data_IF_006085869697
#
_entry.id   IF_006085869697
#
_cell.length_a   1.000
_cell.length_b   1.000
_cell.length_c   1.000
_cell.angle_alpha   90.00
_cell.angle_beta   90.00
_cell.angle_gamma   90.00
#
_symmetry.space_group_name_H-M   'P 1'
#
loop_
_entity.id
_entity.type
_entity.pdbx_description
1 polymer ?
#
# COMPACT_ATOMS: atom_id res chain seq x y z
N UNK A 1 75.74 5.93 7.58
CA UNK A 1 74.46 6.95 7.00
C UNK A 1 74.09 6.95 5.61
N UNK A 2 73.12 6.98 4.96
CA UNK A 2 72.48 6.63 3.79
C UNK A 2 72.68 5.25 3.25
N UNK A 3 71.38 4.53 2.46
CA UNK A 3 70.33 5.22 2.74
C UNK A 3 69.56 3.76 1.61
N UNK A 4 68.39 3.19 2.73
CA UNK A 4 67.53 2.40 1.80
C UNK A 4 66.62 2.21 0.85
N UNK A 5 66.69 2.31 -0.50
CA UNK A 5 65.82 2.95 -1.31
C UNK A 5 64.81 2.17 -2.23
N UNK A 6 63.90 2.05 -1.59
CA UNK A 6 62.66 2.08 -2.54
C UNK A 6 62.22 0.58 -3.52
N UNK A 7 61.47 -0.24 -3.36
CA UNK A 7 60.66 -0.81 -4.17
C UNK A 7 58.95 -0.55 -3.97
N UNK A 8 59.09 0.84 -4.47
CA UNK A 8 57.42 0.32 -4.92
C UNK A 8 56.89 0.34 -6.20
N UNK A 9 55.93 -0.76 -6.19
CA UNK A 9 55.77 -1.43 -8.01
C UNK A 9 55.15 -0.25 -8.25
N UNK A 10 54.93 0.25 -9.73
CA UNK A 10 54.17 0.92 -10.24
C UNK A 10 52.70 -0.06 -10.21
N UNK A 11 51.64 0.15 -10.06
CA UNK A 11 50.20 0.38 -9.97
C UNK A 11 49.94 0.85 -11.47
N UNK A 12 50.25 0.43 -12.85
CA UNK A 12 49.78 1.03 -14.04
C UNK A 12 48.41 0.99 -14.16
N UNK A 13 47.73 2.14 -14.10
CA UNK A 13 46.23 2.37 -14.03
C UNK A 13 46.14 2.77 -15.52
N UNK A 14 45.38 1.59 -15.93
CA UNK A 14 45.18 1.31 -17.76
C UNK A 14 43.99 2.11 -17.59
N UNK A 15 43.92 3.38 -18.08
CA UNK A 15 42.48 4.43 -18.72
C UNK A 15 41.96 3.63 -19.77
N UNK A 16 41.26 2.92 -20.05
CA UNK A 16 40.80 2.34 -20.99
C UNK A 16 39.54 3.29 -21.30
N UNK A 17 39.79 4.69 -22.61
CA UNK A 17 39.26 5.46 -23.00
C UNK A 17 38.35 4.73 -24.28
N UNK A 18 37.00 4.09 -23.89
CA UNK A 18 36.31 3.51 -24.61
C UNK A 18 35.58 4.77 -25.55
N UNK A 19 35.96 4.85 -26.58
CA UNK A 19 35.66 5.88 -27.44
C UNK A 19 34.66 5.68 -28.68
N UNK A 20 33.32 5.10 -28.38
CA UNK A 20 31.91 4.51 -28.32
C UNK A 20 31.36 5.68 -29.59
N UNK A 21 32.19 5.75 -31.09
CA UNK A 21 31.45 6.17 -31.97
C UNK A 21 29.99 6.07 -32.15
N UNK A 22 28.88 6.25 -31.59
CA UNK A 22 27.86 5.46 -31.49
C UNK A 22 27.33 6.78 -33.00
N UNK A 23 27.26 5.86 -34.43
CA UNK A 23 26.14 6.53 -35.56
C UNK A 23 24.82 6.23 -35.29
N UNK A 24 23.81 7.34 -34.69
CA UNK A 24 22.52 7.25 -34.77
C UNK A 24 22.30 7.12 -36.25
N UNK A 25 21.83 6.01 -36.49
CA UNK A 25 20.83 6.01 -37.90
C UNK A 25 19.43 5.77 -36.67
N UNK A 26 18.81 6.82 -37.97
CA UNK A 26 17.07 7.09 -37.56
C UNK A 26 16.02 6.27 -37.39
N UNK A 27 16.22 5.45 -36.75
CA UNK A 27 15.43 4.05 -36.69
C UNK A 27 14.60 3.76 -35.21
N UNK A 28 13.93 4.22 -34.71
CA UNK A 28 12.88 4.64 -33.36
C UNK A 28 12.67 3.38 -32.56
N UNK A 29 14.05 2.26 -32.59
CA UNK A 29 13.92 1.46 -31.46
C UNK A 29 14.85 1.51 -30.35
N UNK A 30 13.96 2.55 -29.05
CA UNK A 30 14.70 2.91 -28.07
C UNK A 30 14.76 1.64 -27.25
N UNK A 31 15.65 0.77 -27.66
CA UNK A 31 16.60 -0.20 -26.35
C UNK A 31 16.89 -0.14 -25.82
N UNK A 32 16.26 0.45 -24.47
CA UNK A 32 17.16 0.60 -23.11
C UNK A 32 17.85 -0.44 -23.04
N UNK A 33 19.18 0.17 -23.20
CA UNK A 33 20.01 -1.14 -22.86
C UNK A 33 20.31 -1.63 -21.76
N UNK A 34 19.98 -2.49 -21.00
CA UNK A 34 20.23 -2.43 -19.62
C UNK A 34 21.46 -2.85 -19.44
N UNK A 35 21.68 -1.78 -18.47
CA UNK A 35 24.05 -2.32 -18.34
C UNK A 35 23.54 -3.30 -17.16
N UNK A 36 24.05 -4.45 -17.34
CA UNK A 36 24.28 -5.29 -16.26
C UNK A 36 25.46 -5.09 -15.94
N UNK A 37 25.90 -4.64 -14.50
CA UNK A 37 27.17 -4.64 -14.15
C UNK A 37 27.79 -5.85 -13.28
N UNK A 38 28.65 -6.52 -13.75
CA UNK A 38 29.60 -7.44 -13.27
C UNK A 38 29.97 -7.24 -12.35
N UNK A 39 29.93 -8.74 -11.14
CA UNK A 39 30.37 -8.44 -9.69
C UNK A 39 32.03 -8.75 -10.22
N UNK A 40 32.88 -8.05 -9.07
CA UNK A 40 33.66 -8.67 -8.73
C UNK A 40 34.38 -9.97 -9.13
N UNK A 41 35.20 -10.54 -9.87
CA UNK A 41 35.18 -11.83 -10.64
C UNK A 41 34.78 -12.40 -11.84
N UNK A 42 33.40 -11.69 -12.25
CA UNK A 42 32.95 -12.02 -13.51
C UNK A 42 34.12 -11.38 -14.83
N UNK A 43 34.26 -12.38 -15.36
CA UNK A 43 35.39 -12.17 -16.95
C UNK A 43 34.22 -11.87 -18.04
N UNK A 44 32.90 -12.14 -18.09
CA UNK A 44 32.31 -11.81 -19.68
C UNK A 44 30.70 -11.32 -19.15
N UNK A 45 30.57 -10.34 -19.73
CA UNK A 45 29.21 -9.61 -19.68
C UNK A 45 27.85 -11.31 -20.12
N UNK A 46 26.95 -11.57 -19.80
CA UNK A 46 26.29 -12.10 -19.64
C UNK A 46 25.04 -11.04 -20.03
N UNK A 47 24.96 -11.37 -21.61
CA UNK A 47 23.05 -10.65 -21.92
C UNK A 47 22.35 -11.28 -21.35
N UNK A 48 21.59 -11.07 -20.16
CA UNK A 48 20.38 -11.37 -19.66
C UNK A 48 19.67 -11.23 -19.94
N UNK A 49 18.58 -12.04 -20.84
CA UNK A 49 17.09 -11.52 -21.09
C UNK A 49 16.33 -11.71 -20.96
N UNK A 50 16.44 -11.92 -19.07
CA UNK A 50 15.47 -12.57 -18.26
C UNK A 50 14.72 -10.90 -17.51
N UNK A 51 14.54 -10.43 -18.44
CA UNK A 51 13.37 -8.97 -17.57
C UNK A 51 12.20 -9.00 -19.09
N UNK A 52 11.90 -10.29 -19.67
CA UNK A 52 10.42 -9.91 -20.65
C UNK A 52 9.07 -10.16 -19.83
N UNK A 53 8.90 -9.53 -18.54
CA UNK A 53 7.88 -9.63 -17.86
C UNK A 53 8.21 -7.99 -16.76
N UNK A 54 9.19 -7.72 -17.47
CA UNK A 54 9.19 -6.53 -16.49
C UNK A 54 9.34 -5.22 -16.94
N UNK A 55 8.20 -4.29 -16.84
CA UNK A 55 8.13 -3.25 -18.17
C UNK A 55 8.78 -1.93 -16.71
N UNK A 56 9.49 -0.85 -17.58
CA UNK A 56 9.62 -0.13 -16.65
C UNK A 56 9.46 1.10 -17.00
N UNK A 57 8.73 1.82 -15.99
CA UNK A 57 7.99 3.10 -16.67
C UNK A 57 8.88 4.71 -16.01
N UNK A 58 9.31 5.35 -16.93
CA UNK A 58 9.88 6.48 -16.50
C UNK A 58 9.70 7.42 -15.85
N UNK A 59 9.53 8.24 -15.12
CA UNK A 59 9.21 9.47 -14.20
C UNK A 59 9.87 11.16 -14.59
N UNK A 60 10.28 10.96 -15.64
CA UNK A 60 11.03 12.05 -16.26
C UNK A 60 10.29 13.42 -17.05
N UNK A 61 8.98 12.67 -17.19
CA UNK A 61 8.26 14.00 -17.96
C UNK A 61 7.44 14.59 -17.32
N UNK A 62 6.16 15.03 -17.81
CA UNK A 62 5.29 15.71 -16.72
C UNK A 62 4.42 14.74 -16.26
N UNK A 63 3.69 15.25 -15.19
CA UNK A 63 2.89 14.16 -14.61
C UNK A 63 1.60 13.81 -14.95
N UNK A 64 1.26 14.25 -16.00
CA UNK A 64 0.49 14.04 -17.36
C UNK A 64 0.94 13.05 -18.18
N UNK A 65 2.01 13.53 -18.84
CA UNK A 65 2.91 12.40 -19.59
C UNK A 65 3.33 11.52 -19.08
N UNK A 66 3.77 11.27 -17.77
CA UNK A 66 3.81 9.89 -16.51
C UNK A 66 2.67 9.57 -16.72
N UNK A 67 1.73 9.57 -16.29
CA UNK A 67 0.52 8.84 -15.68
C UNK A 67 -0.16 7.93 -17.39
N UNK A 68 -0.40 8.82 -18.37
CA UNK A 68 -0.18 8.12 -19.40
C UNK A 68 0.80 6.82 -19.65
N UNK A 69 1.90 7.48 -19.77
CA UNK A 69 2.62 6.05 -19.99
C UNK A 69 2.55 4.97 -19.05
N UNK A 70 2.26 5.06 -17.54
CA UNK A 70 1.76 3.83 -16.75
C UNK A 70 0.39 3.44 -17.30
N UNK A 71 -0.46 3.79 -17.86
CA UNK A 71 -1.52 3.32 -18.33
C UNK A 71 -1.26 2.68 -19.66
N UNK A 72 -0.57 3.18 -20.87
CA UNK A 72 -0.20 2.49 -21.23
C UNK A 72 0.78 1.24 -21.30
N UNK A 73 1.49 0.77 -19.94
CA UNK A 73 2.95 0.32 -19.85
C UNK A 73 1.86 -0.83 -19.05
N UNK A 74 0.40 -1.23 -18.76
CA UNK A 74 -0.57 -1.71 -17.89
C UNK A 74 -1.05 -2.83 -18.80
N UNK A 75 -1.76 -1.37 -19.42
CA UNK A 75 -2.48 -2.21 -21.47
C UNK A 75 -1.73 -3.07 -22.29
N UNK A 76 -0.09 -3.10 -22.07
CA UNK A 76 0.92 -3.93 -22.86
C UNK A 76 0.84 -5.16 -22.28
N UNK A 77 0.02 -5.13 -21.09
CA UNK A 77 0.34 -6.22 -20.20
C UNK A 77 -1.43 -7.48 -20.19
N UNK A 78 -0.91 -8.38 -21.84
CA UNK A 78 -2.40 -9.20 -22.16
C UNK A 78 -2.73 -10.72 -21.35
N UNK A 79 -1.26 -10.95 -21.17
CA UNK A 79 -1.15 -12.61 -20.89
C UNK A 79 -1.04 -12.81 -19.51
N UNK A 80 -0.79 -11.92 -18.49
CA UNK A 80 -0.35 -12.30 -17.06
C UNK A 80 -1.56 -13.05 -16.61
N UNK A 81 -0.50 -14.45 -16.04
CA UNK A 81 -1.10 -15.46 -15.37
C UNK A 81 -0.19 -15.91 -14.37
N UNK A 82 -0.82 -17.17 -13.52
CA UNK A 82 -0.27 -17.88 -12.41
C UNK A 82 1.66 -18.66 -12.50
N UNK A 83 1.54 -18.57 -14.25
CA UNK A 83 3.32 -18.90 -14.67
C UNK A 83 3.19 -18.13 -15.33
N UNK A 84 2.95 -17.06 -15.50
CA UNK A 84 3.68 -15.80 -16.09
C UNK A 84 3.29 -14.44 -15.43
N UNK A 85 3.42 -14.55 -14.80
CA UNK A 85 3.47 -12.86 -13.38
C UNK A 85 4.04 -12.03 -14.50
N UNK A 86 3.74 -10.77 -14.01
CA UNK A 86 4.58 -9.39 -14.43
C UNK A 86 4.53 -8.71 -13.63
N UNK A 87 5.93 -7.66 -13.78
CA UNK A 87 6.42 -6.82 -12.95
C UNK A 87 6.03 -5.12 -13.04
N UNK A 88 5.33 -4.50 -13.12
CA UNK A 88 5.73 -2.77 -13.16
C UNK A 88 6.71 -2.34 -12.44
N UNK A 89 7.82 -1.79 -13.10
CA UNK A 89 8.27 -0.83 -12.27
C UNK A 89 8.26 0.49 -12.71
N UNK A 90 8.29 1.57 -11.10
CA UNK A 90 8.11 2.67 -11.72
C UNK A 90 9.02 3.59 -11.55
N UNK A 91 9.61 4.82 -12.13
CA UNK A 91 10.86 5.09 -11.62
C UNK A 91 10.19 6.60 -10.78
N UNK A 92 10.97 6.87 -10.34
CA UNK A 92 11.07 8.42 -9.50
C UNK A 92 10.23 9.24 -10.33
N UNK A 93 8.85 9.88 -9.57
CA UNK A 93 8.29 10.77 -10.27
C UNK A 93 6.68 10.93 -9.83
N UNK A 94 6.32 12.10 -10.20
CA UNK A 94 4.46 12.01 -10.32
C UNK A 94 3.80 11.90 -11.35
N UNK A 95 2.82 10.54 -10.96
CA UNK A 95 2.03 9.70 -12.08
C UNK A 95 0.56 10.30 -12.29
N UNK A 96 0.44 11.49 -13.01
CA UNK A 96 -1.48 12.04 -12.47
C UNK A 96 -2.03 11.29 -13.71
N UNK A 97 -2.98 10.43 -13.28
CA UNK A 97 -4.08 9.44 -13.64
C UNK A 97 -4.82 10.76 -14.24
N UNK A 98 -5.28 11.95 -14.20
CA UNK A 98 -6.35 12.68 -14.14
C UNK A 98 -7.57 12.38 -13.38
N UNK A 99 -8.85 11.85 -14.34
CA UNK A 99 -9.76 11.29 -14.39
C UNK A 99 -9.82 9.60 -14.57
N UNK A 100 -8.95 8.83 -14.53
CA UNK A 100 -8.84 7.65 -15.05
C UNK A 100 -8.27 6.86 -13.94
N UNK A 101 -8.59 5.22 -13.74
CA UNK A 101 -8.22 4.63 -13.01
C UNK A 101 -6.86 3.60 -13.58
N UNK A 102 -6.16 2.80 -12.59
CA UNK A 102 -5.09 1.87 -12.74
C UNK A 102 -5.62 0.63 -12.00
N UNK A 103 -6.19 -0.31 -12.91
CA UNK A 103 -6.80 -1.43 -13.13
C UNK A 103 -5.45 -2.47 -12.95
N UNK A 104 -4.90 -3.21 -12.09
CA UNK A 104 -4.27 -4.13 -11.58
C UNK A 104 -4.50 -5.32 -12.13
N UNK A 105 -5.06 -5.92 -13.22
CA UNK A 105 -5.26 -7.02 -13.55
C UNK A 105 -4.56 -8.39 -12.75
N UNK A 106 -4.97 -9.26 -12.55
CA UNK A 106 -4.43 -10.60 -11.39
C UNK A 106 -3.02 -11.05 -12.24
N UNK A 107 -2.59 -11.61 -10.99
CA UNK A 107 -0.85 -11.75 -11.32
C UNK A 107 0.05 -10.32 -11.59
N UNK A 108 -0.38 -9.40 -11.89
CA UNK A 108 0.24 -8.29 -12.00
C UNK A 108 0.84 -7.24 -10.77
N UNK A 109 2.25 -7.24 -10.11
CA UNK A 109 2.50 -6.27 -9.76
C UNK A 109 2.93 -5.22 -9.88
N UNK A 110 2.69 -4.17 -9.13
CA UNK A 110 3.35 -2.60 -9.53
C UNK A 110 4.24 -2.17 -7.98
N UNK A 111 5.05 -1.64 -8.69
CA UNK A 111 6.59 -1.06 -7.22
C UNK A 111 7.15 -0.05 -7.98
N UNK A 112 7.01 1.16 -6.95
CA UNK A 112 8.04 2.44 -7.31
C UNK A 112 9.24 2.39 -6.98
N UNK A 113 9.89 2.97 -6.95
CA UNK A 113 11.06 3.37 -6.25
C UNK A 113 11.01 3.93 -5.18
N UNK A 114 10.20 4.35 -4.26
CA UNK A 114 10.31 4.82 -2.62
C UNK A 114 8.84 5.29 -2.88
N UNK A 115 8.53 5.47 -1.34
CA UNK A 115 7.05 6.23 -1.11
C UNK A 115 7.34 7.59 -1.21
N UNK A 116 8.45 8.25 -0.99
CA UNK A 116 8.78 9.51 -0.80
C UNK A 116 9.14 10.13 -2.78
N UNK A 117 9.03 9.17 -3.26
CA UNK A 117 10.03 9.52 -4.53
C UNK A 117 9.41 9.21 -5.99
N UNK A 118 8.66 8.27 -5.88
CA UNK A 118 7.18 7.65 -6.83
C UNK A 118 5.71 8.08 -6.62
N UNK A 119 4.69 8.74 -7.00
CA UNK A 119 3.71 9.41 -6.49
C UNK A 119 2.38 9.36 -7.47
N UNK A 120 2.02 8.19 -7.38
CA UNK A 120 0.67 8.13 -8.21
C UNK A 120 -0.88 9.06 -7.99
N UNK A 121 -0.98 9.93 -9.09
CA UNK A 121 -1.75 10.96 -8.36
C UNK A 121 -3.50 10.38 -9.19
N UNK A 122 -4.42 10.97 -8.13
CA UNK A 122 -5.78 10.68 -9.21
C UNK A 122 -6.70 11.75 -8.29
N UNK A 123 -7.63 12.00 -9.77
CA UNK A 123 -8.60 13.02 -8.94
C UNK A 123 -10.06 12.65 -9.64
N UNK A 124 -10.64 12.80 -9.15
CA UNK A 124 -12.47 12.02 -9.50
C UNK A 124 -12.82 13.14 -10.78
N UNK A 125 -13.27 11.31 -11.21
CA UNK A 125 -14.33 11.74 -12.39
C UNK A 125 -15.51 11.60 -11.36
N UNK A 126 -16.66 12.43 -11.37
CA UNK A 126 -17.94 12.63 -10.72
C UNK A 126 -18.80 10.88 -10.74
N UNK A 127 -17.74 9.75 -11.41
CA UNK A 127 -18.35 8.67 -10.76
C UNK A 127 -17.61 7.32 -10.91
N UNK A 128 -17.46 6.77 -9.29
CA UNK A 128 -16.75 5.84 -8.69
C UNK A 128 -15.59 5.57 -9.08
N UNK A 129 -14.99 6.49 -9.63
CA UNK A 129 -13.57 6.02 -9.60
C UNK A 129 -12.82 6.04 -8.79
N UNK A 130 -11.97 4.98 -8.52
CA UNK A 130 -10.97 4.94 -7.38
C UNK A 130 -8.91 5.21 -8.49
N UNK A 131 -8.33 5.80 -7.42
CA UNK A 131 -6.98 5.39 -7.90
C UNK A 131 -6.27 4.59 -8.32
N UNK A 132 -6.41 3.75 -7.82
CA UNK A 132 -5.82 2.25 -7.93
C UNK A 132 -7.11 0.91 -7.61
N UNK A 133 -7.49 -0.09 -8.36
CA UNK A 133 -8.03 -0.90 -8.65
C UNK A 133 -7.32 -2.73 -8.32
N UNK A 134 -7.10 -3.70 -7.51
CA UNK A 134 -6.37 -4.46 -7.23
C UNK A 134 -7.24 -5.86 -7.47
N UNK A 135 -7.27 -6.50 -8.64
CA UNK A 135 -7.87 -7.91 -8.91
C UNK A 135 -7.61 -9.08 -8.85
N UNK A 136 -6.54 -9.42 -7.51
CA UNK A 136 -5.83 -10.89 -6.96
C UNK A 136 -5.06 -10.61 -7.76
N UNK A 137 -4.34 -11.69 -6.59
CA UNK A 137 -2.77 -12.23 -6.78
C UNK A 137 -1.54 -11.22 -7.03
N UNK A 138 -2.15 -9.60 -6.65
CA UNK A 138 -1.16 -8.30 -7.37
C UNK A 138 -0.60 -8.03 -5.71
N UNK A 139 0.36 -7.31 -6.27
CA UNK A 139 1.61 -6.61 -5.41
C UNK A 139 1.24 -5.36 -5.92
N UNK A 140 1.34 -4.36 -4.47
CA UNK A 140 1.41 -3.00 -5.05
C UNK A 140 2.59 -2.61 -3.41
N UNK A 141 3.37 -1.69 -3.76
CA UNK A 141 4.55 -1.42 -2.81
C UNK A 141 5.33 -0.09 -3.41
N UNK A 142 6.17 0.34 -2.33
CA UNK A 142 7.61 1.48 -2.39
C UNK A 142 6.96 2.51 -3.22
N UNK A 143 5.35 2.85 -2.59
CA UNK A 143 5.11 4.29 -3.61
C UNK A 143 4.15 4.67 -2.79
N UNK A 144 3.50 6.12 -2.99
CA UNK A 144 2.91 6.87 -2.71
C UNK A 144 1.09 6.83 -3.61
N UNK A 145 0.29 7.40 -3.32
CA UNK A 145 -0.69 7.53 -3.64
C UNK A 145 -1.53 8.67 -3.18
N UNK A 146 -2.36 9.93 -3.84
CA UNK A 146 -2.68 10.78 -3.65
C UNK A 146 -4.18 10.78 -4.69
N UNK A 147 -5.40 10.54 -3.58
CA UNK A 147 -6.45 10.77 -4.10
C UNK A 147 -7.52 11.62 -3.91
N UNK A 148 -7.82 12.27 -4.77
CA UNK A 148 -8.49 13.82 -4.63
C UNK A 148 -10.19 13.69 -5.42
N UNK A 149 -10.25 12.46 -5.22
CA UNK A 149 -11.72 11.89 -5.39
C UNK A 149 -12.75 12.56 -4.78
N UNK A 150 -13.96 13.04 -5.18
CA UNK A 150 -15.10 13.45 -4.65
C UNK A 150 -16.08 12.10 -4.62
N UNK A 151 -15.72 11.02 -4.70
CA UNK A 151 -16.79 10.27 -5.45
C UNK A 151 -16.90 9.40 -4.40
N UNK A 152 -18.40 9.85 -3.13
CA UNK A 152 -18.89 8.90 -1.80
C UNK A 152 -18.91 7.73 -2.44
N UNK A 153 -18.12 7.03 -1.38
CA UNK A 153 -17.99 5.04 -1.14
C UNK A 153 -16.96 4.99 -2.18
N UNK A 154 -15.95 5.46 -2.33
CA UNK A 154 -15.04 4.67 -3.50
C UNK A 154 -13.81 4.73 -2.44
N UNK A 155 -12.75 3.77 -2.56
CA UNK A 155 -11.44 3.76 -1.87
C UNK A 155 -10.66 4.54 -3.04
N UNK A 156 -9.37 5.05 -2.32
CA UNK A 156 -8.23 5.32 -3.18
C UNK A 156 -7.28 4.27 -3.47
N UNK A 157 -7.13 2.81 -2.94
CA UNK A 157 -6.85 1.75 -3.28
C UNK A 157 -8.35 0.68 -3.07
N UNK A 158 -8.66 -0.10 -4.15
CA UNK A 158 -9.81 -0.75 -3.63
C UNK A 158 -8.91 -2.41 -4.13
N UNK A 159 -9.72 -3.37 -3.15
CA UNK A 159 -9.28 -4.58 -3.84
C UNK A 159 -10.67 -5.57 -3.89
N UNK A 160 -10.54 -6.04 -5.30
CA UNK A 160 -11.76 -6.72 -5.78
C UNK A 160 -11.60 -8.16 -6.05
N UNK A 161 -10.29 -8.54 -5.77
CA UNK A 161 -9.98 -9.98 -5.42
C UNK A 161 -9.26 -10.40 -4.81
N UNK A 162 -8.84 -11.50 -4.65
CA UNK A 162 -8.19 -12.89 -3.51
C UNK A 162 -6.12 -12.17 -3.71
N UNK A 163 -5.69 -13.17 -2.60
CA UNK A 163 -4.20 -12.61 -2.07
C UNK A 163 -3.87 -11.81 -2.42
N UNK A 164 -4.22 -10.46 -2.37
CA UNK A 164 -3.93 -9.07 -2.74
C UNK A 164 -2.44 -8.70 -1.60
N UNK A 165 -1.53 -8.27 -2.13
CA UNK A 165 -0.45 -7.84 -0.48
C UNK A 165 -0.53 -6.28 -0.94
N UNK A 166 -0.74 -5.69 -0.02
CA UNK A 166 -0.22 -4.30 -0.43
C UNK A 166 0.83 -3.67 0.96
N UNK A 167 2.25 -2.91 0.74
CA UNK A 167 3.08 -3.12 1.13
C UNK A 167 4.12 -2.12 1.58
N UNK A 168 4.70 -1.34 2.08
CA UNK A 168 5.32 0.03 2.11
C UNK A 168 4.93 1.44 1.39
N UNK A 169 3.76 1.53 1.86
CA UNK A 169 3.21 2.40 0.46
C UNK A 169 2.80 3.53 1.88
N UNK A 170 2.12 4.77 1.17
CA UNK A 170 1.81 5.78 1.99
C UNK A 170 0.59 6.36 0.98
N UNK A 171 -0.67 6.44 1.40
CA UNK A 171 -1.89 7.13 1.36
C UNK A 171 -2.47 8.58 1.63
N UNK A 172 -3.14 9.25 1.14
CA UNK A 172 -3.40 9.58 1.06
C UNK A 172 -4.96 10.12 0.59
N UNK A 173 -6.21 9.97 1.04
CA UNK A 173 -7.27 10.43 0.48
C UNK A 173 -8.37 11.55 0.77
N UNK A 174 -8.86 12.29 0.05
CA UNK A 174 -9.15 13.92 0.71
C UNK A 174 -10.71 13.25 0.61
N UNK A 175 -11.91 12.58 0.35
CA UNK A 175 -13.24 12.38 0.35
C UNK A 175 -13.82 11.24 0.36
N UNK A 176 -12.71 10.38 0.72
CA UNK A 176 -12.90 8.80 0.16
C UNK A 176 -12.05 7.88 1.29
N UNK A 177 -12.39 6.54 1.31
CA UNK A 177 -12.05 5.59 1.99
C UNK A 177 -10.19 5.62 1.34
N UNK A 178 -9.47 5.42 2.43
CA UNK A 178 -7.72 4.72 2.42
C UNK A 178 -7.52 3.82 1.30
N UNK A 179 -7.91 2.58 1.88
CA UNK A 179 -8.14 1.47 1.56
C UNK A 179 -9.52 0.88 1.63
N UNK A 180 -10.02 0.26 0.61
CA UNK A 180 -11.00 -0.40 0.77
C UNK A 180 -10.81 -1.78 -0.23
N UNK A 181 -11.83 -2.98 0.83
CA UNK A 181 -11.37 -4.16 0.58
C UNK A 181 -12.94 -4.82 0.28
N UNK A 182 -13.37 -5.48 -1.11
CA UNK A 182 -14.82 -5.04 -1.21
C UNK A 182 -14.86 -6.49 -1.14
N UNK A 183 -16.59 -6.86 -1.50
CA UNK A 183 -17.03 -8.06 -1.45
C UNK A 183 -16.09 -9.01 -2.10
N UNK A 184 -16.08 -10.40 -1.40
CA UNK A 184 -15.47 -11.81 -1.67
C UNK A 184 -13.83 -11.75 -1.98
N UNK A 185 -13.02 -10.22 -1.48
CA UNK A 185 -11.37 -10.56 -1.66
C UNK A 185 -11.40 -11.60 0.21
N UNK A 186 -10.32 -12.71 -0.29
CA UNK A 186 -10.05 -13.32 0.48
C UNK A 186 -8.23 -13.25 0.86
N UNK A 187 -7.51 -13.15 1.65
CA UNK A 187 -6.28 -13.41 1.99
C UNK A 187 -5.56 -12.05 1.44
N UNK A 188 -6.29 -10.60 2.00
CA UNK A 188 -5.83 -9.41 1.63
C UNK A 188 -4.89 -9.17 2.93
N UNK A 189 -3.56 -9.48 2.78
CA UNK A 189 -2.37 -8.86 3.45
C UNK A 189 -1.87 -7.16 3.71
N UNK A 190 -2.17 -6.33 4.64
CA UNK A 190 -2.06 -5.05 4.70
C UNK A 190 -0.59 -4.60 5.30
N UNK A 191 0.35 -4.42 5.05
CA UNK A 191 1.66 -4.03 5.45
C UNK A 191 2.58 -3.23 5.97
N UNK A 192 3.08 -2.09 6.79
CA UNK A 192 3.89 -1.22 6.13
C UNK A 192 3.49 -0.53 5.97
N UNK A 193 1.89 0.54 5.56
CA UNK A 193 0.99 1.59 5.28
C UNK A 193 1.26 2.82 6.20
N UNK A 194 0.66 3.40 5.40
CA UNK A 194 1.05 4.86 6.26
C UNK A 194 -0.19 5.32 5.68
N UNK A 195 -1.60 5.25 5.76
CA UNK A 195 -3.16 5.74 5.87
C UNK A 195 -3.47 6.95 6.27
N UNK A 196 -3.71 8.31 5.05
CA UNK A 196 -4.65 9.38 5.88
C UNK A 196 -5.38 9.76 4.98
N UNK A 197 -6.67 9.06 5.49
CA UNK A 197 -8.36 9.05 4.80
C UNK A 197 -9.03 10.34 5.07
N UNK A 198 -9.95 10.96 4.45
CA UNK A 198 -11.00 11.67 5.18
C UNK A 198 -12.17 11.00 5.41
N UNK A 199 -12.99 10.02 4.64
CA UNK A 199 -13.80 9.03 5.11
C UNK A 199 -13.20 7.86 6.19
N UNK A 200 -13.31 6.65 5.51
CA UNK A 200 -12.30 5.68 6.45
C UNK A 200 -10.75 5.35 5.94
N UNK A 201 -9.87 4.56 6.99
CA UNK A 201 -8.33 4.75 6.48
C UNK A 201 -8.63 2.88 5.57
N UNK A 202 -9.18 2.49 6.40
CA UNK A 202 -9.42 0.77 6.14
C UNK A 202 -11.09 0.66 6.17
N UNK A 203 -11.28 -0.08 5.23
CA UNK A 203 -12.80 -0.09 5.13
C UNK A 203 -12.84 -1.77 4.53
N UNK A 204 -13.22 -3.01 5.27
CA UNK A 204 -13.83 -4.56 4.76
C UNK A 204 -14.57 -4.11 4.37
N UNK A 205 -15.46 -3.99 3.25
CA UNK A 205 -16.79 -3.86 2.63
C UNK A 205 -17.31 -4.87 2.15
N UNK A 206 -18.86 -5.79 2.69
CA UNK A 206 -19.06 -6.66 1.49
C UNK A 206 -19.00 -8.33 2.00
N UNK A 207 -19.63 -9.21 1.82
CA UNK A 207 -19.40 -10.27 2.64
C UNK A 207 -17.95 -11.14 2.25
N UNK A 208 -17.78 -11.69 3.27
CA UNK A 208 -16.57 -12.70 3.18
C UNK A 208 -14.97 -12.21 2.47
N UNK A 209 -15.03 -11.29 3.58
CA UNK A 209 -13.89 -10.79 2.94
C UNK A 209 -12.52 -10.96 4.14
N UNK A 210 -11.24 -11.76 3.90
CA UNK A 210 -10.27 -11.65 4.91
C UNK A 210 -9.01 -10.32 5.04
N UNK A 211 -9.08 -9.88 5.93
CA UNK A 211 -7.70 -8.65 5.72
C UNK A 211 -6.85 -9.19 7.30
N UNK A 212 -6.09 -9.00 7.05
CA UNK A 212 -4.85 -8.93 8.04
C UNK A 212 -4.22 -7.97 7.87
N UNK A 213 -4.01 -6.95 8.26
CA UNK A 213 -3.47 -5.18 8.59
C UNK A 213 -1.79 -5.33 9.57
N UNK A 214 -0.96 -5.23 9.49
CA UNK A 214 0.17 -5.02 10.70
C UNK A 214 1.04 -3.65 10.38
N UNK A 215 1.46 -3.57 11.30
CA UNK A 215 2.66 -2.59 11.54
C UNK A 215 2.23 -1.17 10.72
N UNK A 216 1.37 -0.50 11.26
CA UNK A 216 0.67 0.11 9.74
C UNK A 216 -0.04 1.09 10.90
N UNK A 217 -0.10 2.51 10.09
CA UNK A 217 -0.83 3.58 10.97
C UNK A 217 -1.98 3.95 9.58
N UNK A 218 -3.22 4.22 10.05
CA UNK A 218 -4.51 4.40 9.76
C UNK A 218 -4.81 6.06 10.75
N UNK A 219 -4.95 6.45 9.97
CA UNK A 219 -5.44 7.94 10.16
C UNK A 219 -7.27 8.62 9.34
N UNK A 220 -7.96 8.77 10.10
CA UNK A 220 -9.21 9.54 9.71
C UNK A 220 -9.67 10.50 10.34
N UNK A 221 -10.36 11.68 9.42
CA UNK A 221 -10.58 12.54 9.73
C UNK A 221 -12.07 13.28 9.91
N UNK A 222 -13.07 12.29 8.68
CA UNK A 222 -14.26 12.22 9.00
C UNK A 222 -15.13 11.80 9.42
N UNK A 223 -14.49 10.42 9.47
CA UNK A 223 -15.58 9.08 9.96
C UNK A 223 -14.77 8.02 10.53
N UNK A 224 -14.54 6.52 10.59
CA UNK A 224 -14.73 5.79 11.31
C UNK A 224 -13.05 5.36 11.00
N UNK A 225 -11.85 4.94 11.78
CA UNK A 225 -10.98 4.36 10.82
C UNK A 225 -10.80 3.55 10.49
N UNK A 226 -11.72 1.86 11.04
CA UNK A 226 -11.98 1.14 10.88
C UNK A 226 -13.15 0.34 9.97
N UNK A 227 -13.69 0.48 9.19
CA UNK A 227 -14.78 -0.40 9.38
C UNK A 227 -14.97 -1.75 8.77
N UNK A 228 -15.82 -2.96 9.43
CA UNK A 228 -16.19 -3.94 9.37
C UNK A 228 -17.14 -4.44 9.00
N UNK A 229 -17.70 -4.89 7.64
CA UNK A 229 -18.40 -5.44 7.17
C UNK A 229 -18.69 -6.83 7.61
N UNK A 230 -20.23 -6.82 6.95
CA UNK A 230 -21.25 -8.43 8.04
C UNK A 230 -20.40 -9.31 6.58
N UNK A 231 -19.90 -10.43 8.13
CA UNK A 231 -19.78 -11.90 7.35
C UNK A 231 -17.51 -11.24 6.89
N UNK A 232 -17.28 -9.88 7.49
CA UNK A 232 -15.42 -10.06 7.24
C UNK A 232 -15.30 -10.66 8.28
N UNK A 233 -13.89 -11.36 8.42
CA UNK A 233 -12.70 -11.22 9.48
C UNK A 233 -11.89 -10.29 8.88
N UNK A 234 -11.52 -9.41 10.08
CA UNK A 234 -10.00 -8.72 10.24
C UNK A 234 -9.01 -8.51 11.44
N UNK A 235 -8.20 -8.51 11.36
CA UNK A 235 -7.11 -8.89 11.92
C UNK A 235 -6.25 -7.55 12.43
N UNK A 236 -5.69 -6.67 12.83
CA UNK A 236 -4.85 -6.08 12.99
C UNK A 236 -4.11 -5.44 14.43
N UNK A 237 -2.70 -6.17 13.91
CA UNK A 237 -1.59 -5.79 14.68
C UNK A 237 -0.35 -5.04 14.89
N UNK A 238 -0.24 -4.59 16.05
CA UNK A 238 1.21 -3.72 15.91
C UNK A 238 1.03 -2.00 15.02
N UNK A 239 -0.52 -2.14 15.28
CA UNK A 239 -1.09 -0.83 14.31
C UNK A 239 -1.08 0.59 14.90
N UNK A 240 -1.56 1.44 14.65
CA UNK A 240 -1.95 2.65 15.05
C UNK A 240 -3.38 3.55 14.02
N UNK A 241 -4.33 3.11 14.90
CA UNK A 241 -5.35 3.60 14.74
C UNK A 241 -5.96 4.61 15.57
N UNK A 242 -6.16 6.12 14.50
CA UNK A 242 -6.28 7.37 15.02
C UNK A 242 -7.46 7.93 14.43
N UNK A 243 -8.46 8.41 15.04
CA UNK A 243 -9.58 9.25 14.64
C UNK A 243 -9.34 10.73 15.00
N UNK A 244 -9.57 11.94 14.51
CA UNK A 244 -9.83 13.13 14.39
C UNK A 244 -10.82 13.34 14.37
N UNK A 245 -12.49 12.84 13.76
CA UNK A 245 -13.51 13.04 13.71
C UNK A 245 -14.51 12.94 15.11
N UNK A 246 -15.09 14.56 15.14
CA UNK A 246 -15.53 14.30 16.73
C UNK A 246 -16.88 14.11 16.85
N UNK A 247 -17.63 13.51 15.93
CA UNK A 247 -18.72 12.90 16.59
C UNK A 247 -18.58 11.14 15.69
N UNK A 248 -17.15 10.73 15.74
CA UNK A 248 -17.30 9.12 15.15
C UNK A 248 -16.30 8.30 15.67
N UNK A 249 -16.80 7.05 16.17
CA UNK A 249 -15.89 5.80 16.48
C UNK A 249 -14.75 5.81 15.53
N UNK A 250 -13.37 5.03 16.71
CA UNK A 250 -12.47 4.69 15.61
C UNK A 250 -13.10 3.47 15.01
N UNK A 251 -13.88 2.74 15.29
CA UNK A 251 -14.19 1.01 15.36
C UNK A 251 -15.56 1.30 14.64
N UNK A 252 -16.20 0.81 13.38
CA UNK A 252 -17.25 0.58 13.37
C UNK A 252 -17.34 -1.25 12.86
N UNK A 253 -18.16 -2.00 13.75
CA UNK A 253 -17.97 -3.21 13.75
C UNK A 253 -19.41 -3.91 12.95
N UNK A 254 -19.91 -4.23 12.25
CA UNK A 254 -21.60 -4.42 11.98
C UNK A 254 -21.69 -6.35 12.19
N UNK A 255 -21.24 -7.19 11.31
CA UNK A 255 -21.56 -8.29 11.71
C UNK A 255 -20.71 -8.77 11.58
N UNK A 256 -19.02 -8.88 11.51
CA UNK A 256 -17.99 -9.51 11.14
C UNK A 256 -17.04 -9.79 11.98
N UNK A 257 -16.21 -10.44 12.12
CA UNK A 257 -14.67 -11.12 13.02
C UNK A 257 -13.88 -9.92 13.09
N UNK A 258 -13.08 -9.15 14.40
CA UNK A 258 -12.57 -8.45 13.97
C UNK A 258 -11.37 -8.57 15.77
N UNK A 259 -10.10 -8.96 15.72
CA UNK A 259 -9.20 -8.53 16.27
C UNK A 259 -8.34 -8.14 16.31
N UNK A 260 -8.20 -7.14 17.56
CA UNK A 260 -6.77 -6.48 17.34
C UNK A 260 -5.51 -6.38 18.74
N UNK A 261 -4.54 -6.90 18.38
CA UNK A 261 -3.40 -6.78 19.06
C UNK A 261 -2.40 -6.21 19.02
N UNK A 262 -2.08 -5.89 20.44
CA UNK A 262 -0.29 -4.77 20.02
C UNK A 262 -0.70 -3.69 19.60
N UNK A 263 -1.28 -3.02 19.46
CA UNK A 263 -2.07 -1.83 18.60
C UNK A 263 -2.74 -0.60 19.17
N UNK A 264 -2.52 0.57 18.98
CA UNK A 264 -2.53 1.78 19.67
C UNK A 264 -3.74 2.46 19.05
N UNK A 265 -4.94 2.33 19.84
CA UNK A 265 -6.36 3.39 19.89
C UNK A 265 -5.78 5.09 20.24
N UNK A 266 -6.50 5.43 19.25
CA UNK A 266 -6.81 6.88 19.88
C UNK A 266 -7.65 7.78 18.79
N UNK A 267 -8.24 8.37 19.45
CA UNK A 267 -9.25 9.25 19.26
C UNK A 267 -9.68 10.56 20.40
N UNK A 268 -10.11 12.05 19.59
CA UNK A 268 -10.56 13.26 20.18
C UNK A 268 -11.72 13.50 20.31
N UNK A 269 -13.17 12.33 20.18
CA UNK A 269 -13.86 11.71 20.08
C UNK A 269 -14.23 11.38 21.33
N UNK A 270 -15.60 11.46 21.89
CA UNK A 270 -16.03 10.78 23.13
C UNK A 270 -16.34 9.70 23.20
N UNK A 271 -16.93 9.22 21.83
CA UNK A 271 -17.39 7.54 21.50
C UNK A 271 -16.27 6.68 20.53
N UNK A 272 -15.56 5.81 21.50
CA UNK A 272 -14.44 5.47 20.77
C UNK A 272 -14.57 4.04 20.06
N UNK A 273 -15.24 2.98 20.73
CA UNK A 273 -15.47 1.56 20.21
C UNK A 273 -16.57 1.79 20.61
N UNK A 274 -17.70 1.56 18.99
CA UNK A 274 -19.07 1.24 19.17
C UNK A 274 -18.99 0.19 18.02
N UNK A 275 -19.48 -0.99 18.76
CA UNK A 275 -19.55 -2.48 17.95
C UNK A 275 -21.59 -2.58 17.69
N UNK A 276 -21.33 -2.35 16.18
CA UNK A 276 -23.02 -1.89 15.91
C UNK A 276 -23.77 -2.89 16.51
N UNK A 277 -24.30 -2.78 17.00
CA UNK A 277 -25.49 -3.43 18.03
C UNK A 277 -26.43 -4.66 16.56
N UNK A 278 -26.61 -5.91 17.60
CA UNK A 278 -27.17 -7.38 16.94
C UNK A 278 -26.57 -8.20 16.70
N UNK A 279 -25.88 -8.13 16.16
CA UNK A 279 -25.34 -9.37 15.39
C UNK A 279 -24.27 -10.17 15.53
N UNK A 280 -23.99 -11.11 15.79
CA UNK A 280 -23.27 -12.40 16.21
C UNK A 280 -21.98 -12.33 15.81
N UNK A 281 -20.53 -11.11 16.33
CA UNK A 281 -19.49 -11.22 15.04
C UNK A 281 -18.93 -11.56 16.97
N UNK A 282 -17.22 -12.36 16.91
CA UNK A 282 -16.44 -12.24 17.59
C UNK A 282 -15.56 -10.74 17.46
N UNK A 283 -15.46 -10.36 18.62
CA UNK A 283 -14.58 -9.21 19.04
C UNK A 283 -13.78 -9.32 19.90
N UNK A 284 -12.64 -9.18 19.81
CA UNK A 284 -11.38 -9.61 20.31
C UNK A 284 -9.92 -8.48 20.67
N UNK A 285 -9.69 -7.52 21.52
CA UNK A 285 -8.71 -6.50 22.17
C UNK A 285 -7.69 -7.04 22.82
N UNK A 286 -6.69 -7.20 22.49
CA UNK A 286 -6.22 -7.85 23.69
C UNK A 286 -4.17 -7.06 23.22
N UNK A 287 -3.43 -6.84 24.63
CA UNK A 287 -2.55 -6.13 24.78
C UNK A 287 -2.32 -4.93 23.97
N UNK A 288 -3.36 -4.15 23.91
CA UNK A 288 -3.58 -2.50 23.09
C UNK A 288 -3.40 -1.60 24.28
N UNK A 289 -3.08 -0.39 23.70
CA UNK A 289 -3.32 0.80 24.29
C UNK A 289 -4.46 1.86 23.44
N UNK A 290 -5.21 2.46 24.70
CA UNK A 290 -6.67 2.89 24.27
C UNK A 290 -6.31 4.80 24.73
N UNK A 291 -6.21 5.38 23.44
CA UNK A 291 -5.97 6.53 24.79
C UNK A 291 -6.94 7.80 24.03
N UNK A 292 -8.12 8.03 24.83
CA UNK A 292 -9.08 8.78 24.41
C UNK A 292 -9.57 10.39 25.23
N UNK A 293 -10.09 11.23 24.72
CA UNK A 293 -10.40 12.63 25.15
C UNK A 293 -11.46 12.26 26.46
N UNK A 294 -12.17 10.98 26.34
CA UNK A 294 -13.31 11.03 27.39
C UNK A 294 -13.61 9.79 27.29
N UNK A 295 -14.78 9.56 28.57
CA UNK A 295 -15.29 8.21 28.98
C UNK A 295 -15.56 7.02 27.21
N UNK A 296 -14.80 5.74 26.96
CA UNK A 296 -15.39 5.27 26.17
C UNK A 296 -16.44 4.21 26.76
N UNK A 297 -17.00 3.49 25.99
CA UNK A 297 -18.08 2.52 26.06
C UNK A 297 -18.16 1.75 25.44
N UNK A 298 -18.16 0.11 25.31
CA UNK A 298 -17.92 -1.12 24.64
C UNK A 298 -19.30 -1.29 24.86
N UNK A 299 -20.29 -1.63 23.42
CA UNK A 299 -21.50 -2.30 23.29
C UNK A 299 -21.40 -3.32 22.33
N UNK A 300 -20.66 -4.37 22.89
CA UNK A 300 -21.27 -5.69 22.43
C UNK A 300 -22.01 -6.88 22.60
N UNK A 301 -22.61 -7.34 22.09
CA UNK A 301 -23.12 -9.26 22.34
C UNK A 301 -22.27 -9.81 23.24
N UNK A 302 -22.83 -11.15 24.29
CA UNK A 302 -21.42 -11.86 24.84
C UNK A 302 -20.24 -12.17 24.93
N UNK A 303 -20.13 -12.41 23.68
CA UNK A 303 -19.12 -12.90 23.12
C UNK A 303 -18.03 -11.74 23.13
N UNK A 304 -17.92 -11.06 23.47
CA UNK A 304 -16.61 -9.37 23.61
C UNK A 304 -16.08 -9.75 24.94
N UNK A 305 -14.66 -9.81 24.44
CA UNK A 305 -13.03 -9.88 24.94
C UNK A 305 -12.22 -8.57 25.17
N UNK A 306 -12.19 -8.46 26.17
CA UNK A 306 -11.39 -7.31 26.18
C UNK A 306 -9.72 -7.36 27.44
N UNK A 307 -8.63 -7.00 26.78
CA UNK A 307 -7.68 -6.59 27.62
C UNK A 307 -7.39 -5.12 27.53
N UNK A 308 -6.97 -4.75 27.54
CA UNK A 308 -6.79 -3.33 27.47
C UNK A 308 -5.91 -2.53 28.09
N UNK A 309 -5.01 -1.44 28.34
CA UNK A 309 -4.31 -0.42 29.11
C UNK A 309 -4.86 0.97 28.19
N UNK A 310 -5.26 1.63 29.41
CA UNK A 310 -5.73 3.03 29.24
C UNK A 310 -4.61 3.87 30.06
N UNK A 311 -4.69 5.43 29.57
CA UNK A 311 -3.43 6.31 30.33
C UNK A 311 -4.02 6.50 32.04
N UNK A 312 -5.08 5.71 32.42
CA UNK A 312 -5.59 5.83 33.44
C UNK A 312 -5.84 4.74 34.08
N UNK A 313 -6.60 3.37 33.73
CA UNK A 313 -6.48 2.23 34.58
C UNK A 313 -6.43 0.90 33.35
N UNK A 314 -5.77 -0.44 33.99
CA UNK A 314 -6.13 -1.67 33.22
C UNK A 314 -7.31 -2.11 33.10
N UNK A 315 -8.07 -2.42 31.79
CA UNK A 315 -9.55 -2.78 32.04
C UNK A 315 -8.77 -4.57 31.30
N UNK A 316 -9.25 -5.32 32.31
CA UNK A 316 -9.70 -6.55 31.19
C UNK A 316 -11.21 -7.33 31.60
N UNK A 317 -12.13 -7.59 30.93
CA UNK A 317 -13.44 -7.80 30.94
C UNK A 317 -13.19 -9.79 30.56
N UNK A 318 -13.57 -10.50 31.39
CA UNK A 318 -13.65 -11.88 30.85
C UNK A 318 -14.65 -11.77 29.53
N UNK A 319 -14.14 -12.63 28.65
CA UNK A 319 -15.41 -13.35 27.54
C UNK A 319 -16.19 -14.18 28.36
N UNK A 320 -17.78 -12.99 27.93
CA UNK A 320 -19.09 -13.69 28.59
C UNK A 320 -19.24 -14.38 27.72
#
# INVERSE_FOLDING_TARGET
MEQEGSHLKNITILTLVVSASLLFTTGSNAQTKVVVVPMPGDTEFIEVDTFDRTIVVGGSGTDSENGAALLAALDLVTTASASSPWLILVEPGVFNLAASELVLIPYVSLRGAGIDVTTISAAASSTGNRAIELQGNNLLSHLSITDSSTASSSGAVVTTGNRVRIENIKIVADDEDGIRVDSFSDEVVIQNVDVTAADRALSAQGGNVDVVARNSVFRSTGDNVLNVGSGSSVQVFDSELTSTASSKQIINLLSGELEIGFSKLSSTSTSTINTGTTSSGDFIIYHSHVDTGASYSFTGNSDTCLATTTPANFFASACQ
#
